data_IF_567950164604
#
_entry.id   IF_567950164604
#
_cell.length_a   1.000
_cell.length_b   1.000
_cell.length_c   1.000
_cell.angle_alpha   90.00
_cell.angle_beta   90.00
_cell.angle_gamma   90.00
#
_symmetry.space_group_name_H-M   'P 1'
#
loop_
_entity.id
_entity.type
_entity.pdbx_description
1 polymer ?
#
# COMPACT_ATOMS: atom_id res chain seq x y z
N UNK A 1 7.34 17.63 5.96
CA UNK A 1 6.69 16.62 6.15
C UNK A 1 5.80 16.70 4.79
N UNK A 2 5.09 17.58 4.25
CA UNK A 2 4.63 16.98 3.23
C UNK A 2 5.36 17.66 2.31
N UNK A 3 6.33 18.08 1.69
CA UNK A 3 7.43 18.06 0.95
C UNK A 3 8.30 16.42 0.46
N UNK A 4 8.32 15.54 1.60
CA UNK A 4 8.85 14.73 1.20
C UNK A 4 8.18 13.47 0.21
N UNK A 5 6.78 13.93 1.05
CA UNK A 5 5.50 13.09 0.08
C UNK A 5 5.57 13.81 -1.35
N UNK A 6 5.60 14.78 -1.64
CA UNK A 6 5.33 15.36 -3.04
C UNK A 6 6.69 14.95 -4.11
N UNK A 7 7.95 14.67 -3.23
CA UNK A 7 8.56 14.48 -4.09
C UNK A 7 9.09 13.02 -4.36
N UNK A 8 8.38 11.90 -3.67
CA UNK A 8 8.24 10.66 -3.64
C UNK A 8 7.06 10.46 -5.01
N UNK A 9 5.77 10.99 -4.43
CA UNK A 9 5.15 10.91 -5.87
C UNK A 9 5.82 11.49 -7.44
N UNK A 10 5.78 12.56 -7.06
CA UNK A 10 6.53 12.95 -8.34
C UNK A 10 7.61 11.91 -9.05
N UNK A 11 8.79 11.52 -8.45
CA UNK A 11 9.65 10.47 -8.62
C UNK A 11 8.75 9.01 -9.16
N UNK A 12 8.10 8.34 -8.11
CA UNK A 12 7.07 7.20 -8.52
C UNK A 12 6.28 7.77 -10.06
N UNK A 13 5.53 8.87 -9.89
CA UNK A 13 4.97 8.74 -11.17
C UNK A 13 6.12 8.85 -12.82
N UNK A 14 7.19 9.92 -13.17
CA UNK A 14 8.43 9.74 -13.24
C UNK A 14 8.90 7.82 -13.72
N UNK A 15 8.81 6.80 -12.77
CA UNK A 15 9.03 6.24 -12.69
C UNK A 15 8.53 5.05 -13.70
N UNK A 16 6.78 5.54 -13.26
CA UNK A 16 5.91 4.73 -13.50
C UNK A 16 5.50 4.84 -15.09
N UNK A 17 5.68 5.95 -15.90
CA UNK A 17 5.42 6.41 -17.03
C UNK A 17 6.93 6.25 -18.01
N UNK A 18 7.70 6.06 -17.46
CA UNK A 18 9.25 5.46 -17.97
C UNK A 18 9.45 4.35 -17.99
N UNK A 19 9.02 3.23 -17.03
CA UNK A 19 9.15 1.89 -16.45
C UNK A 19 7.57 1.34 -15.61
N UNK A 20 6.47 1.67 -16.41
CA UNK A 20 5.43 0.95 -15.76
C UNK A 20 5.87 -0.99 -15.45
N UNK A 21 6.07 -1.37 -16.37
CA UNK A 21 6.68 -2.42 -16.62
C UNK A 21 7.87 -2.78 -15.40
N UNK A 22 8.76 -2.29 -14.83
CA UNK A 22 10.12 -2.46 -14.08
C UNK A 22 8.96 -2.20 -12.43
N UNK A 23 8.27 -1.39 -12.48
CA UNK A 23 7.40 -1.34 -11.52
C UNK A 23 6.80 -2.20 -11.02
N UNK A 24 5.86 -3.00 -11.81
CA UNK A 24 5.21 -4.18 -12.35
C UNK A 24 6.51 -5.25 -11.44
N UNK A 25 7.02 -5.59 -11.91
CA UNK A 25 8.31 -6.52 -11.63
C UNK A 25 9.20 -6.36 -10.77
N UNK A 26 9.15 -4.86 -9.96
CA UNK A 26 9.39 -5.08 -8.68
C UNK A 26 8.56 -5.03 -7.81
N UNK A 27 7.67 -4.95 -8.03
CA UNK A 27 6.16 -4.89 -6.65
C UNK A 27 5.72 -6.86 -6.98
N UNK A 28 5.85 -7.45 -7.39
CA UNK A 28 5.94 -8.74 -7.64
C UNK A 28 7.48 -9.81 -6.63
N UNK A 29 8.31 -8.72 -7.25
CA UNK A 29 9.82 -9.48 -6.67
C UNK A 29 9.92 -9.08 -5.24
N UNK A 30 9.29 -7.64 -4.91
CA UNK A 30 9.00 -7.37 -3.66
C UNK A 30 8.25 -7.77 -2.96
N UNK A 31 6.87 -8.24 -3.52
CA UNK A 31 5.82 -9.14 -2.85
C UNK A 31 6.69 -10.70 -2.54
N UNK A 32 7.30 -10.98 -3.14
CA UNK A 32 7.67 -12.65 -3.58
C UNK A 32 8.80 -12.64 -2.38
N UNK A 33 9.97 -11.51 -2.43
CA UNK A 33 11.01 -11.59 -1.49
C UNK A 33 10.72 -11.25 -0.24
N UNK A 34 9.34 -10.45 -0.08
CA UNK A 34 8.93 -10.38 1.70
C UNK A 34 8.15 -11.44 1.84
N UNK A 35 7.22 -12.15 0.96
CA UNK A 35 6.66 -13.44 1.54
C UNK A 35 7.64 -14.44 1.81
N UNK A 36 8.86 -14.73 1.13
CA UNK A 36 9.72 -15.97 0.92
C UNK A 36 10.88 -15.47 2.47
N UNK A 37 10.91 -14.33 2.61
CA UNK A 37 11.68 -13.95 3.66
C UNK A 37 10.95 -13.87 5.30
N UNK A 38 9.42 -13.95 4.87
CA UNK A 38 8.59 -13.96 5.88
C UNK A 38 8.43 -15.21 6.01
N UNK A 39 8.12 -16.41 4.95
CA UNK A 39 7.43 -17.40 4.97
C UNK A 39 5.94 -17.25 5.13
N UNK A 40 5.80 -16.49 4.56
CA UNK A 40 4.01 -16.06 4.74
C UNK A 40 3.81 -15.94 6.62
N UNK A 41 4.43 -15.35 6.94
CA UNK A 41 4.11 -15.13 8.31
C UNK A 41 3.63 -13.78 8.77
N UNK A 42 3.47 -12.92 7.21
CA UNK A 42 2.91 -11.60 7.43
C UNK A 42 1.19 -11.78 7.26
N UNK A 43 0.84 -12.33 6.21
CA UNK A 43 -0.49 -12.32 6.63
C UNK A 43 -1.79 -12.23 7.39
N UNK A 44 -0.39 -12.62 8.73
CA UNK A 44 -1.79 -12.39 9.88
C UNK A 44 -1.55 -10.51 10.05
N UNK A 45 -0.41 -9.85 9.85
CA UNK A 45 -0.15 -8.96 9.98
C UNK A 45 -1.20 -7.91 9.08
N UNK A 46 -1.31 -8.76 7.50
CA UNK A 46 -1.62 -8.17 6.58
C UNK A 46 -3.12 -7.69 7.03
N UNK A 47 -3.95 -9.03 7.41
CA UNK A 47 -4.68 -9.58 7.96
C UNK A 47 -5.67 -8.47 8.94
N UNK A 48 -4.91 -8.31 9.50
CA UNK A 48 -4.89 -7.72 10.92
C UNK A 48 -5.06 -5.79 10.46
N UNK A 49 -4.29 -5.74 9.48
CA UNK A 49 -4.30 -4.36 8.89
C UNK A 49 -5.32 -4.46 8.05
N UNK A 50 -5.69 -4.77 7.36
CA UNK A 50 -7.09 -5.10 6.73
C UNK A 50 -8.56 -5.02 7.12
N UNK A 51 -8.36 -5.52 8.82
CA UNK A 51 -9.67 -5.43 9.47
C UNK A 51 -9.52 -4.09 10.08
N UNK A 52 -8.22 -3.45 10.38
CA UNK A 52 -8.52 -2.44 11.22
C UNK A 52 -8.89 -1.07 10.17
N UNK A 53 -8.17 -1.34 9.06
CA UNK A 53 -9.07 -0.42 7.75
C UNK A 53 -10.34 -0.19 7.49
N UNK A 54 -10.68 -1.67 7.27
CA UNK A 54 -12.32 -1.79 7.27
C UNK A 54 -13.00 -0.88 8.25
N UNK A 55 -12.61 -1.21 9.58
CA UNK A 55 -13.38 -0.71 11.07
C UNK A 55 -13.06 0.73 10.76
N UNK A 56 -12.20 2.06 10.46
CA UNK A 56 -11.38 3.06 10.26
C UNK A 56 -12.57 3.46 9.19
N UNK A 57 -12.78 2.63 7.91
CA UNK A 57 -13.63 3.08 7.07
C UNK A 57 -15.44 2.68 7.50
N UNK A 58 -15.43 2.07 7.97
CA UNK A 58 -17.03 1.96 8.34
C UNK A 58 -17.47 3.32 9.12
N UNK A 59 -16.31 3.01 10.57
CA UNK A 59 -16.50 4.54 11.34
C UNK A 59 -16.99 5.77 10.70
N UNK A 60 -15.75 5.88 9.29
CA UNK A 60 -16.22 7.43 8.79
C UNK A 60 -17.08 7.30 7.39
N UNK A 61 -17.44 6.18 7.19
CA UNK A 61 -19.03 6.01 6.70
C UNK A 61 -20.06 5.79 7.42
N UNK A 62 -19.94 6.22 8.89
CA UNK A 62 -21.43 5.54 9.22
C UNK A 62 -21.18 7.08 10.04
N UNK A 63 -20.17 7.59 10.14
CA UNK A 63 -20.33 9.26 10.23
C UNK A 63 -20.49 10.23 9.35
N UNK A 64 -20.32 9.90 7.98
CA UNK A 64 -20.59 10.56 6.75
C UNK A 64 -22.38 10.22 6.95
N UNK A 65 -22.90 9.31 7.30
CA UNK A 65 -24.12 8.93 6.97
C UNK A 65 -25.34 9.78 7.64
N UNK A 66 -24.88 9.85 8.87
CA UNK A 66 -25.76 10.48 9.63
C UNK A 66 -25.37 12.27 10.44
N UNK A 67 -25.30 13.11 8.94
CA UNK A 67 -25.15 14.53 8.83
C UNK A 67 -26.02 14.95 7.74
#
# INVERSE_FOLDING_TARGET
>A
MFDALKNLKDKAEDVAEAHGDAIADGLEKAGDFVDDRTGGKHSDKIDTAVDKAQDLVEKLGENGRKR
#
